data_IF_745568059351
#
_entry.id   IF_745568059351
#
_cell.length_a   1.000
_cell.length_b   1.000
_cell.length_c   1.000
_cell.angle_alpha   90.00
_cell.angle_beta   90.00
_cell.angle_gamma   90.00
#
_symmetry.space_group_name_H-M   'P 1'
#
loop_
_entity.id
_entity.type
_entity.pdbx_description
1 polymer ?
#
# COMPACT_ATOMS: atom_id res chain seq x y z
N UNK A 1 -12.28 -22.21 -16.98
CA UNK A 1 -10.73 -21.90 -17.36
C UNK A 1 -10.84 -19.89 -17.72
N UNK A 2 -12.02 -19.09 -17.43
CA UNK A 2 -11.56 -17.97 -17.35
C UNK A 2 -10.78 -17.38 -16.25
N UNK A 3 -10.55 -17.41 -15.46
CA UNK A 3 -9.52 -16.85 -14.31
C UNK A 3 -8.17 -16.44 -14.71
N UNK A 4 -7.60 -17.49 -16.09
CA UNK A 4 -5.70 -16.80 -16.42
C UNK A 4 -5.55 -15.84 -17.35
N UNK A 5 -6.73 -15.73 -18.37
CA UNK A 5 -6.86 -14.69 -18.46
C UNK A 5 -6.81 -13.02 -18.23
N UNK A 6 -7.66 -12.86 -17.07
CA UNK A 6 -7.72 -11.69 -16.09
C UNK A 6 -6.02 -10.80 -15.45
N UNK A 7 -5.46 -12.25 -15.23
CA UNK A 7 -4.19 -12.18 -14.67
C UNK A 7 -2.98 -11.65 -15.49
N UNK A 8 -3.53 -12.22 -16.48
CA UNK A 8 -2.75 -11.86 -17.61
C UNK A 8 -2.59 -10.10 -18.23
N UNK A 9 -3.78 -9.89 -18.16
CA UNK A 9 -4.60 -8.51 -18.65
C UNK A 9 -4.09 -7.59 -17.81
N UNK A 10 -3.86 -7.71 -15.81
CA UNK A 10 -3.70 -7.24 -15.07
C UNK A 10 -2.12 -6.61 -14.80
N UNK A 11 -1.73 -8.03 -15.50
CA UNK A 11 -0.03 -8.11 -15.55
C UNK A 11 0.41 -7.38 -16.11
N UNK A 12 -0.09 -7.16 -17.71
CA UNK A 12 0.34 -6.28 -18.56
C UNK A 12 -0.04 -4.64 -18.57
N UNK A 13 -1.09 -4.26 -17.84
CA UNK A 13 -1.84 -3.52 -17.31
C UNK A 13 -0.52 -3.01 -16.03
N UNK A 14 0.15 -3.54 -15.27
CA UNK A 14 0.78 -3.27 -14.23
C UNK A 14 1.94 -2.82 -15.26
N UNK A 15 2.54 -3.44 -15.94
CA UNK A 15 3.90 -3.61 -16.92
C UNK A 15 3.81 -2.21 -17.15
N UNK A 16 2.76 -1.87 -17.80
CA UNK A 16 2.50 -0.55 -18.79
C UNK A 16 2.82 0.86 -17.53
N UNK A 17 2.01 0.69 -16.38
CA UNK A 17 2.20 1.77 -15.09
C UNK A 17 3.29 1.91 -14.88
N UNK A 18 4.08 0.79 -14.81
CA UNK A 18 5.47 1.06 -14.21
C UNK A 18 6.19 1.57 -15.23
N UNK A 19 5.58 1.46 -17.00
CA UNK A 19 6.76 1.93 -17.80
C UNK A 19 6.53 3.58 -17.74
N UNK A 20 5.07 3.65 -17.32
CA UNK A 20 4.54 5.50 -17.62
C UNK A 20 5.35 5.97 -16.40
N UNK A 21 5.27 5.57 -15.31
CA UNK A 21 6.06 6.09 -13.97
C UNK A 21 7.52 6.08 -14.27
N UNK A 22 8.60 5.01 -14.64
CA UNK A 22 9.71 5.49 -15.55
C UNK A 22 10.31 6.15 -16.24
N UNK A 23 9.03 6.56 -17.09
CA UNK A 23 9.39 7.77 -18.55
C UNK A 23 9.40 9.41 -17.55
N UNK A 24 7.93 9.30 -16.75
CA UNK A 24 7.75 10.68 -15.84
C UNK A 24 9.12 10.64 -15.04
N UNK A 25 9.39 9.52 -14.75
CA UNK A 25 10.99 10.00 -13.13
C UNK A 25 11.98 10.53 -14.09
N UNK A 26 12.34 9.72 -15.11
CA UNK A 26 13.29 9.91 -16.17
C UNK A 26 13.48 11.74 -16.69
N UNK A 27 12.06 12.20 -16.85
CA UNK A 27 12.34 13.34 -17.31
C UNK A 27 12.66 14.12 -15.97
N UNK A 28 11.79 13.69 -15.37
CA UNK A 28 12.50 14.76 -13.93
C UNK A 28 13.78 14.55 -13.69
N UNK A 29 14.54 13.18 -13.95
CA UNK A 29 16.00 13.22 -13.43
C UNK A 29 17.10 13.63 -14.75
N UNK A 30 16.48 14.45 -15.33
CA UNK A 30 17.44 15.36 -16.54
C UNK A 30 17.19 16.68 -16.42
N UNK A 31 16.31 17.29 -15.34
CA UNK A 31 16.13 18.45 -14.71
C UNK A 31 16.97 18.89 -13.44
N UNK A 32 17.47 20.14 -13.31
CA UNK A 32 18.37 20.13 -12.60
C UNK A 32 17.42 21.54 -11.56
N UNK A 33 17.09 21.70 -10.30
CA UNK A 33 17.07 20.55 -9.48
C UNK A 33 16.38 19.36 -9.79
N UNK A 34 16.47 18.69 -9.22
CA UNK A 34 16.11 17.39 -9.14
C UNK A 34 14.59 17.90 -8.06
N UNK A 35 13.42 18.01 -8.65
CA UNK A 35 11.95 18.11 -7.62
C UNK A 35 11.56 17.16 -7.88
N UNK A 36 11.31 16.02 -8.46
CA UNK A 36 10.35 14.89 -8.20
C UNK A 36 11.00 13.24 -8.61
N UNK A 37 10.62 12.38 -7.60
CA UNK A 37 10.76 11.08 -8.16
C UNK A 37 9.60 10.43 -7.94
N UNK A 38 9.65 8.66 -8.44
CA UNK A 38 8.53 8.09 -7.87
C UNK A 38 8.12 7.92 -6.82
N UNK A 39 9.72 8.11 -5.61
CA UNK A 39 9.29 7.72 -4.48
C UNK A 39 9.44 9.22 -4.12
N UNK A 40 8.17 9.58 -2.79
CA UNK A 40 8.66 11.05 -2.47
C UNK A 40 9.70 10.61 -1.25
N UNK A 41 10.29 12.22 -0.80
CA UNK A 41 11.11 11.91 0.41
C UNK A 41 10.29 11.81 1.71
N UNK A 42 10.59 11.12 2.42
CA UNK A 42 10.07 10.74 3.95
C UNK A 42 9.58 12.28 4.40
N UNK A 43 8.65 12.20 4.87
CA UNK A 43 8.48 13.67 5.81
C UNK A 43 7.89 12.86 7.38
N UNK A 44 8.36 12.99 8.11
CA UNK A 44 7.74 12.12 9.74
C UNK A 44 6.61 12.67 10.25
N UNK A 45 6.15 14.12 9.96
CA UNK A 45 5.58 15.14 10.89
C UNK A 45 3.89 14.13 9.71
N UNK A 46 4.20 14.13 8.56
CA UNK A 46 3.03 13.43 7.47
C UNK A 46 3.19 11.91 8.17
N UNK A 47 3.51 11.12 8.91
CA UNK A 47 3.45 9.61 9.14
C UNK A 47 2.17 9.27 10.54
N UNK A 48 1.36 8.54 9.88
CA UNK A 48 0.45 8.07 11.08
C UNK A 48 0.95 7.39 12.14
N UNK A 49 1.93 6.56 11.97
CA UNK A 49 2.86 5.96 12.91
C UNK A 49 3.27 6.84 14.49
N UNK A 50 4.06 7.93 13.46
CA UNK A 50 4.83 8.64 13.76
C UNK A 50 3.89 10.38 14.94
N UNK A 51 2.84 10.25 14.63
CA UNK A 51 1.89 11.10 15.10
C UNK A 51 1.85 11.35 16.62
N UNK A 52 1.75 10.05 17.44
CA UNK A 52 2.06 10.28 18.67
C UNK A 52 3.51 11.01 19.38
N UNK A 53 4.17 10.81 18.75
CA UNK A 53 5.95 11.82 19.02
C UNK A 53 5.65 12.85 18.54
N UNK A 54 5.21 13.56 17.72
CA UNK A 54 5.12 14.75 17.10
C UNK A 54 3.77 15.35 18.05
N UNK A 55 2.70 14.86 18.59
CA UNK A 55 2.17 15.80 19.74
C UNK A 55 2.25 15.44 20.83
N UNK A 56 3.38 14.63 21.55
CA UNK A 56 4.31 14.62 22.82
C UNK A 56 4.82 15.96 23.38
N UNK A 57 4.71 16.16 24.53
CA UNK A 57 4.47 17.18 25.28
C UNK A 57 5.64 18.17 24.63
N UNK A 58 7.35 18.16 24.74
CA UNK A 58 8.34 18.23 24.43
C UNK A 58 8.10 18.92 22.72
N UNK A 59 7.52 18.29 22.26
CA UNK A 59 7.71 17.91 20.49
C UNK A 59 7.24 19.68 20.13
N UNK A 60 6.05 19.53 20.51
CA UNK A 60 5.12 21.09 19.77
C UNK A 60 5.99 22.25 19.58
N UNK A 61 6.49 22.77 21.25
CA UNK A 61 7.68 24.02 21.48
C UNK A 61 8.56 24.16 20.76
N UNK A 62 9.21 22.92 20.80
CA UNK A 62 10.03 22.57 19.70
C UNK A 62 10.03 23.12 18.04
N UNK A 63 9.02 22.50 17.67
CA UNK A 63 8.84 22.55 16.53
C UNK A 63 8.57 24.05 16.55
N UNK A 64 7.93 25.06 16.90
CA UNK A 64 7.41 26.12 16.74
C UNK A 64 8.94 27.50 16.97
N UNK A 65 9.82 26.71 18.09
CA UNK A 65 10.58 27.88 17.73
C UNK A 65 12.15 27.32 16.50
N UNK A 66 11.37 26.25 16.06
CA UNK A 66 12.19 26.14 14.66
C UNK A 66 11.73 25.69 13.54
N UNK A 67 10.79 26.86 13.72
CA UNK A 67 9.35 27.45 12.00
C UNK A 67 8.82 25.81 11.71
N UNK A 68 9.01 24.31 12.30
CA UNK A 68 8.32 23.24 11.59
C UNK A 68 7.11 22.86 12.18
N UNK A 69 6.49 23.79 12.55
CA UNK A 69 5.18 23.50 13.23
C UNK A 69 4.11 23.23 12.30
N UNK A 70 4.15 23.20 11.13
CA UNK A 70 3.22 23.53 10.20
C UNK A 70 3.03 22.42 9.40
N UNK A 71 3.59 21.10 9.83
CA UNK A 71 4.15 20.10 9.01
C UNK A 71 5.10 19.58 8.21
N UNK A 72 6.02 20.45 9.19
CA UNK A 72 7.43 20.61 8.77
C UNK A 72 7.47 20.08 7.18
N UNK A 73 8.96 19.54 6.30
CA UNK A 73 9.52 19.41 5.25
C UNK A 73 10.20 18.00 5.64
N UNK A 74 9.93 17.56 3.55
CA UNK A 74 10.81 16.35 3.54
C UNK A 74 12.45 16.61 3.78
N UNK A 75 13.21 15.86 3.97
CA UNK A 75 14.38 16.07 3.86
C UNK A 75 15.10 17.23 2.52
N UNK A 76 14.79 16.80 0.90
CA UNK A 76 14.70 18.05 -0.04
C UNK A 76 14.37 19.08 -0.29
N UNK A 77 13.49 19.25 1.20
CA UNK A 77 12.95 20.77 1.15
C UNK A 77 11.45 20.86 0.82
N UNK A 78 10.66 21.86 1.31
CA UNK A 78 9.50 22.00 0.71
C UNK A 78 9.16 22.44 -1.14
N UNK A 79 10.33 22.98 -1.68
CA UNK A 79 10.00 22.84 -2.95
C UNK A 79 9.87 21.28 -4.07
N UNK A 80 10.17 20.12 -3.37
CA UNK A 80 10.30 19.11 -3.76
C UNK A 80 9.15 18.52 -2.77
N UNK A 81 8.53 18.63 -1.71
CA UNK A 81 7.45 18.34 -1.07
C UNK A 81 6.12 18.59 -2.25
N UNK A 82 6.29 20.18 -2.45
CA UNK A 82 5.00 21.19 -3.57
C UNK A 82 4.85 20.01 -4.76
N UNK A 83 6.44 19.57 -5.33
CA UNK A 83 6.46 18.58 -6.15
C UNK A 83 5.82 17.39 -6.54
N UNK A 84 5.42 16.57 -5.09
CA UNK A 84 5.27 15.29 -4.61
C UNK A 84 4.07 15.59 -4.47
N UNK A 85 3.16 16.98 -3.59
CA UNK A 85 1.89 17.29 -3.93
C UNK A 85 0.78 17.10 -4.96
N UNK A 86 1.76 18.15 -5.42
CA UNK A 86 0.80 19.02 -6.83
C UNK A 86 1.10 18.91 -8.41
N UNK A 87 2.98 18.60 -8.07
CA UNK A 87 3.25 18.36 -9.80
C UNK A 87 2.93 17.33 -10.53
N UNK A 88 3.34 17.43 -11.39
CA UNK A 88 2.53 16.58 -12.51
C UNK A 88 2.86 15.09 -12.82
N UNK A 89 4.04 14.62 -12.23
CA UNK A 89 4.29 13.56 -11.92
C UNK A 89 3.51 13.12 -10.69
N UNK A 90 3.15 13.59 -9.74
CA UNK A 90 2.25 12.94 -8.64
C UNK A 90 0.22 13.09 -8.76
N UNK A 91 0.61 14.00 -10.06
CA UNK A 91 -0.86 14.39 -10.31
C UNK A 91 -1.15 12.89 -11.05
N UNK A 92 -0.29 12.67 -12.11
CA UNK A 92 -0.25 11.16 -12.71
C UNK A 92 -0.52 10.07 -11.74
N UNK A 93 0.21 9.88 -10.82
CA UNK A 93 0.17 9.25 -10.06
C UNK A 93 -0.85 8.65 -9.22
N UNK A 94 -1.69 9.88 -9.31
CA UNK A 94 -2.78 9.88 -8.05
C UNK A 94 -3.71 9.55 -9.07
N UNK A 95 -4.26 10.01 -10.02
CA UNK A 95 -5.22 9.64 -11.63
C UNK A 95 -5.01 8.25 -11.17
N UNK A 96 -4.39 7.68 -11.92
CA UNK A 96 -3.57 6.05 -11.91
C UNK A 96 -4.02 5.29 -10.32
N UNK A 97 -3.75 5.83 -9.17
CA UNK A 97 -4.35 5.39 -7.87
C UNK A 97 -5.60 5.01 -7.93
N UNK A 98 -6.35 6.17 -8.43
CA UNK A 98 -7.57 6.63 -8.28
C UNK A 98 -8.74 5.68 -9.16
N UNK A 99 -7.88 5.06 -10.08
CA UNK A 99 -8.35 4.55 -11.19
C UNK A 99 -7.86 3.15 -10.51
N UNK A 100 -7.69 2.49 -9.46
CA UNK A 100 -7.50 0.99 -9.09
C UNK A 100 -5.77 0.39 -9.91
N UNK A 101 -5.46 1.16 -10.07
CA UNK A 101 -3.93 0.71 -10.76
C UNK A 101 -3.13 1.25 -10.25
N UNK A 102 -1.80 -0.02 -10.38
CA UNK A 102 -0.30 0.71 -9.94
C UNK A 102 0.13 0.26 -8.63
N UNK A 103 -1.06 -0.67 -7.50
CA UNK A 103 -0.54 -1.43 -6.24
C UNK A 103 -1.74 -2.05 -6.22
N UNK A 104 -1.34 -3.61 -5.45
CA UNK A 104 -2.61 -4.56 -4.75
C UNK A 104 -2.80 -3.89 -3.21
N UNK A 105 -4.25 -3.60 -3.33
CA UNK A 105 -4.62 -3.30 -1.98
C UNK A 105 -3.88 -3.93 -0.93
N UNK A 106 -4.42 -5.37 -1.18
CA UNK A 106 -4.06 -6.67 -0.28
C UNK A 106 -2.39 -6.72 0.00
N UNK A 107 -1.55 -6.02 -1.01
CA UNK A 107 -0.16 -6.22 -0.67
C UNK A 107 0.21 -4.63 0.16
N UNK A 108 -0.47 -3.83 -0.29
CA UNK A 108 0.05 -1.92 0.49
C UNK A 108 -0.68 -1.65 1.96
N UNK A 109 -2.13 -2.64 2.45
CA UNK A 109 -2.75 -2.75 2.84
C UNK A 109 -2.32 -3.99 4.00
N UNK A 110 -1.65 -4.88 3.68
CA UNK A 110 -0.57 -6.07 4.36
C UNK A 110 -1.59 -6.75 5.08
N UNK A 111 -1.17 -6.80 6.92
CA UNK A 111 -1.88 -7.15 8.20
C UNK A 111 -3.57 -6.70 8.29
N UNK A 112 -3.10 -4.66 7.81
CA UNK A 112 -4.42 -4.35 8.37
C UNK A 112 -5.56 -4.64 7.15
N UNK A 113 -5.35 -5.04 6.34
CA UNK A 113 -5.84 -5.33 5.07
C UNK A 113 -7.03 -6.87 5.56
N UNK A 114 -6.51 -8.03 6.25
CA UNK A 114 -7.10 -8.97 6.77
C UNK A 114 -7.69 -8.31 8.19
N UNK A 115 -7.25 -7.20 8.44
CA UNK A 115 -8.15 -6.80 9.99
C UNK A 115 -9.59 -6.37 10.10
N UNK A 116 -9.23 -5.43 8.57
CA UNK A 116 -10.69 -4.60 8.74
C UNK A 116 -11.62 -4.97 7.69
N UNK A 117 -11.38 -6.27 7.24
CA UNK A 117 -12.55 -6.71 6.87
C UNK A 117 -12.20 -8.96 7.20
N UNK A 118 -12.46 -8.84 8.38
CA UNK A 118 -12.14 -10.14 9.24
C UNK A 118 -13.13 -10.86 8.14
N UNK A 119 -13.04 -12.05 7.30
CA UNK A 119 -13.56 -12.85 6.85
C UNK A 119 -14.05 -14.41 7.98
N UNK A 120 -15.33 -14.47 8.23
CA UNK A 120 -15.68 -15.93 9.00
C UNK A 120 -14.82 -16.55 8.66
N UNK A 121 -13.75 -17.07 9.32
CA UNK A 121 -12.84 -18.14 9.59
C UNK A 121 -13.64 -19.30 9.45
N UNK A 122 -13.53 -20.04 7.69
CA UNK A 122 -14.26 -21.08 7.78
C UNK A 122 -13.89 -22.07 9.11
N UNK A 123 -14.59 -22.48 9.63
CA UNK A 123 -14.78 -22.77 11.16
C UNK A 123 -13.85 -23.60 11.02
N UNK A 124 -12.56 -23.74 12.32
CA UNK A 124 -11.56 -24.94 12.18
C UNK A 124 -12.37 -26.59 12.58
N UNK A 125 -12.92 -27.05 12.47
CA UNK A 125 -14.22 -28.14 12.69
C UNK A 125 -14.73 -28.52 11.58
N UNK A 126 -14.67 -27.71 10.14
CA UNK A 126 -14.98 -28.22 8.49
C UNK A 126 -14.13 -28.85 8.06
N UNK A 127 -15.01 -29.59 7.04
CA UNK A 127 -14.04 -30.76 5.67
C UNK A 127 -13.27 -29.74 5.58
N UNK A 128 -12.55 -28.99 5.53
CA UNK A 128 -11.46 -28.21 5.49
C UNK A 128 -10.85 -27.01 6.31
N UNK A 129 -11.24 -27.56 7.89
CA UNK A 129 -10.85 -26.69 8.82
C UNK A 129 -9.71 -26.81 9.33
N UNK A 130 -8.80 -26.79 8.53
CA UNK A 130 -7.11 -26.05 8.85
C UNK A 130 -6.91 -25.30 7.37
N UNK A 131 -6.13 -23.72 7.59
CA UNK A 131 -5.80 -23.12 6.77
C UNK A 131 -4.90 -24.08 5.89
N UNK A 132 -4.98 -24.33 4.34
CA UNK A 132 -4.45 -24.73 3.63
C UNK A 132 -3.80 -23.78 3.23
N UNK A 133 -2.91 -23.07 3.19
CA UNK A 133 -1.96 -22.24 2.57
C UNK A 133 -1.41 -22.82 1.75
N UNK A 134 -1.59 -24.16 1.46
CA UNK A 134 -0.96 -25.15 -0.12
C UNK A 134 -1.58 -25.37 -0.67
N UNK A 135 -2.44 -25.03 -2.17
CA UNK A 135 -3.39 -25.59 -2.89
C UNK A 135 -3.78 -26.53 -2.93
N UNK A 136 -2.79 -28.02 -2.94
CA UNK A 136 -2.72 -29.43 -3.20
C UNK A 136 -3.62 -29.64 -2.10
N UNK A 137 -3.40 -29.85 -0.70
CA UNK A 137 -3.71 -29.52 0.43
C UNK A 137 -5.80 -29.52 0.34
N UNK A 138 -5.81 -28.33 -0.13
CA UNK A 138 -7.50 -27.95 -0.24
C UNK A 138 -8.41 -28.78 -0.94
N UNK A 139 -8.25 -29.70 -1.93
CA UNK A 139 -8.82 -31.01 -2.30
C UNK A 139 -8.95 -32.48 -1.68
N UNK A 140 -8.12 -32.31 -0.43
CA UNK A 140 -8.19 -33.79 0.47
C UNK A 140 -9.23 -33.14 1.88
N UNK A 141 -9.77 -33.75 2.22
CA UNK A 141 -10.86 -33.43 3.11
C UNK A 141 -9.39 -33.67 4.55
N UNK A 142 -9.65 -33.15 5.92
CA UNK A 142 -8.54 -33.61 7.17
C UNK A 142 -8.23 -34.86 7.82
N UNK A 143 -6.66 -34.48 7.72
CA UNK A 143 -5.74 -35.58 8.34
C UNK A 143 -6.07 -35.90 9.58
N UNK A 144 -6.97 -34.61 10.70
CA UNK A 144 -7.70 -34.76 11.63
C UNK A 144 -8.86 -35.23 12.34
N UNK A 145 -9.43 -36.00 11.10
CA UNK A 145 -11.02 -36.24 11.10
C UNK A 145 -11.81 -35.02 10.78
N UNK A 146 -13.41 -35.41 10.13
CA UNK A 146 -14.37 -34.39 9.95
C UNK A 146 -15.26 -34.28 11.42
N UNK A 147 -15.04 -33.34 12.79
CA UNK A 147 -16.01 -33.36 13.92
C UNK A 147 -17.47 -33.27 13.70
N UNK A 148 -17.80 -32.83 12.48
CA UNK A 148 -19.00 -32.42 12.02
C UNK A 148 -19.61 -32.99 10.86
N UNK A 149 -20.29 -32.99 9.87
CA UNK A 149 -20.55 -32.91 8.43
C UNK A 149 -21.64 -32.10 8.49
N UNK A 150 -22.28 -31.34 9.47
CA UNK A 150 -22.59 -29.81 9.42
C UNK A 150 -21.63 -28.88 8.94
N UNK A 151 -22.05 -28.01 7.83
CA UNK A 151 -21.43 -26.53 7.64
C UNK A 151 -21.89 -25.99 9.14
N UNK A 152 -20.91 -25.70 10.12
CA UNK A 152 -20.85 -24.39 11.20
C UNK A 152 -20.31 -23.10 10.26
N UNK A 153 -21.67 -22.79 9.45
CA UNK A 153 -21.68 -21.40 9.10
C UNK A 153 -20.62 -21.23 7.89
#
# INVERSE_FOLDING_TARGET
MARSTSYLRRGKGFGLACGAVSSVARAYGSVRPKLWSAIPPYNAQLDPHAWRYFHSRPVPPVLRRTGQDHGGTGRDGWIVDYFHIFGQGQQYLDRRNRAGAGHSLQQVMGHDYWNANPKPPPGLNGRFGYRRNTPALRQRPSVFGEVTPFPLY
#
